data_IF_081553932610
#
_entry.id   IF_081553932610
#
_cell.length_a   1.000
_cell.length_b   1.000
_cell.length_c   1.000
_cell.angle_alpha   90.00
_cell.angle_beta   90.00
_cell.angle_gamma   90.00
#
_symmetry.space_group_name_H-M   'P 1'
#
loop_
_entity.id
_entity.type
_entity.pdbx_description
1 polymer ?
#
# COMPACT_ATOMS: atom_id res chain seq x y z
N UNK A 1 -58.35 43.53 -20.79
CA UNK A 1 -57.59 44.44 -21.18
C UNK A 1 -56.01 43.72 -21.78
N UNK A 2 -55.90 43.50 -22.63
CA UNK A 2 -54.40 42.89 -22.72
C UNK A 2 -53.17 43.77 -22.58
N UNK A 3 -52.11 43.74 -22.96
CA UNK A 3 -51.30 42.15 -22.98
C UNK A 3 -50.00 41.33 -22.49
N UNK A 4 -49.39 40.43 -22.83
CA UNK A 4 -48.44 39.82 -22.60
C UNK A 4 -47.06 40.13 -24.02
N UNK A 5 -45.92 40.28 -23.79
CA UNK A 5 -45.06 39.16 -24.26
C UNK A 5 -44.09 38.39 -23.26
N UNK A 6 -43.19 37.48 -23.79
CA UNK A 6 -43.34 36.51 -24.96
C UNK A 6 -42.83 35.20 -24.79
N UNK A 7 -42.69 34.47 -25.31
CA UNK A 7 -42.01 33.46 -25.71
C UNK A 7 -40.83 33.01 -26.62
N UNK A 8 -39.94 32.48 -26.45
CA UNK A 8 -39.19 32.86 -27.39
C UNK A 8 -38.36 30.80 -27.88
N UNK A 9 -38.62 30.61 -28.50
CA UNK A 9 -38.11 29.20 -28.83
C UNK A 9 -36.54 29.25 -29.43
N UNK A 10 -35.69 27.98 -28.98
CA UNK A 10 -34.31 27.79 -29.26
C UNK A 10 -34.03 27.95 -31.04
N UNK A 11 -32.81 29.21 -31.43
CA UNK A 11 -32.78 28.94 -32.82
C UNK A 11 -31.75 28.39 -32.80
N UNK A 12 -31.84 27.05 -34.00
CA UNK A 12 -30.36 26.33 -34.48
C UNK A 12 -29.68 26.92 -35.43
N UNK A 13 -28.65 26.54 -35.91
CA UNK A 13 -27.45 26.52 -36.95
C UNK A 13 -26.01 27.18 -36.61
N UNK A 14 -25.03 26.69 -36.86
CA UNK A 14 -24.51 25.90 -37.97
C UNK A 14 -23.32 25.36 -37.18
N UNK A 15 -23.08 24.11 -37.63
CA UNK A 15 -21.85 22.83 -37.65
C UNK A 15 -21.18 23.56 -39.03
N UNK A 16 -19.42 23.77 -38.67
CA UNK A 16 -18.69 23.77 -39.87
C UNK A 16 -17.92 22.56 -39.68
N UNK A 17 -18.34 22.87 -41.15
CA UNK A 17 -17.88 21.16 -42.24
C UNK A 17 -16.10 21.87 -42.36
N UNK A 18 -15.12 20.92 -42.51
CA UNK A 18 -13.60 20.67 -43.35
C UNK A 18 -12.82 21.63 -43.28
N UNK A 19 -11.50 21.37 -42.45
CA UNK A 19 -10.49 20.95 -43.71
C UNK A 19 -9.59 19.00 -43.17
N UNK A 20 -9.17 18.84 -43.90
CA UNK A 20 -8.54 18.16 -44.84
C UNK A 20 -6.98 18.50 -45.00
N UNK A 21 -5.73 17.76 -44.39
CA UNK A 21 -5.26 17.35 -45.58
C UNK A 21 -4.38 16.84 -44.33
N UNK A 22 -2.82 15.73 -44.91
CA UNK A 22 -2.79 14.29 -45.30
C UNK A 22 -1.90 13.31 -44.62
N UNK A 23 -2.18 12.04 -44.67
CA UNK A 23 -1.12 11.38 -44.97
C UNK A 23 -0.11 10.73 -44.05
N UNK A 24 -0.27 9.96 -43.21
CA UNK A 24 0.94 8.71 -43.42
C UNK A 24 -0.06 7.38 -43.35
N UNK A 25 0.34 6.27 -44.10
CA UNK A 25 0.18 5.30 -44.27
C UNK A 25 1.86 4.23 -44.12
N UNK A 26 2.04 4.54 -43.31
CA UNK A 26 3.35 2.62 -43.03
C UNK A 26 2.60 1.77 -43.44
N UNK A 27 2.54 0.56 -44.12
CA UNK A 27 2.09 -0.26 -44.24
C UNK A 27 3.42 -1.45 -43.71
N UNK A 28 2.70 -2.29 -43.33
CA UNK A 28 3.68 -3.19 -42.75
C UNK A 28 3.04 -4.75 -43.45
N UNK A 29 4.16 -5.36 -43.93
CA UNK A 29 3.76 -6.46 -45.14
C UNK A 29 4.41 -7.54 -44.64
N UNK A 30 3.40 -8.64 -44.78
CA UNK A 30 3.56 -10.09 -44.14
C UNK A 30 3.38 -10.16 -45.08
N UNK A 31 3.92 -11.43 -46.47
CA UNK A 31 3.95 -12.75 -46.88
C UNK A 31 3.38 -13.49 -45.97
N UNK A 32 2.35 -14.62 -46.53
CA UNK A 32 2.63 -15.54 -47.18
C UNK A 32 2.82 -17.13 -46.62
N UNK A 33 1.74 -18.09 -47.44
CA UNK A 33 2.17 -18.99 -47.08
C UNK A 33 1.38 -20.32 -46.57
N UNK A 34 -0.06 -20.80 -46.91
CA UNK A 34 -0.64 -21.95 -46.92
C UNK A 34 -0.05 -23.10 -47.62
N UNK A 35 0.17 -24.23 -47.13
CA UNK A 35 -0.73 -24.90 -47.98
C UNK A 35 -1.20 -26.32 -46.99
N UNK A 36 -1.89 -27.39 -47.64
CA UNK A 36 -3.24 -27.49 -47.15
C UNK A 36 -3.80 -29.11 -46.33
N UNK A 37 -4.72 -29.14 -46.53
CA UNK A 37 -5.80 -30.59 -46.20
C UNK A 37 -5.06 -31.46 -47.12
N UNK A 38 -4.98 -32.99 -45.92
CA UNK A 38 -5.93 -34.29 -46.01
C UNK A 38 -5.93 -34.65 -44.96
N UNK A 39 -6.76 -35.43 -44.57
CA UNK A 39 -7.97 -36.17 -44.32
C UNK A 39 -7.68 -37.66 -45.20
N UNK A 40 -7.93 -38.63 -43.91
CA UNK A 40 -8.01 -39.61 -43.53
C UNK A 40 -8.44 -40.60 -42.80
N UNK A 41 -9.21 -41.69 -43.10
CA UNK A 41 -10.52 -42.11 -42.36
C UNK A 41 -10.18 -43.40 -41.53
N UNK A 42 -10.90 -43.35 -40.24
CA UNK A 42 -10.85 -44.86 -39.73
C UNK A 42 -11.60 -45.02 -38.35
N UNK A 43 -12.68 -45.79 -38.73
CA UNK A 43 -13.95 -46.01 -38.13
C UNK A 43 -13.96 -47.80 -37.61
N UNK A 44 -14.64 -47.65 -36.58
CA UNK A 44 -15.02 -49.06 -35.34
C UNK A 44 -13.92 -49.68 -34.89
N UNK A 45 -14.46 -49.98 -33.55
CA UNK A 45 -15.16 -51.41 -33.03
C UNK A 45 -15.66 -51.03 -31.32
N UNK A 46 -16.60 -51.20 -30.98
CA UNK A 46 -17.43 -51.57 -30.14
C UNK A 46 -17.12 -52.85 -28.96
N UNK A 47 -17.45 -52.50 -27.90
CA UNK A 47 -17.86 -53.76 -26.71
C UNK A 47 -16.77 -54.80 -26.14
N UNK A 48 -16.70 -54.35 -24.29
CA UNK A 48 -16.06 -55.36 -23.84
C UNK A 48 -16.02 -54.62 -21.57
N UNK A 49 -16.90 -55.20 -21.54
CA UNK A 49 -17.17 -54.62 -19.98
C UNK A 49 -16.10 -55.48 -19.24
N UNK A 50 -15.46 -55.11 -18.06
CA UNK A 50 -15.64 -55.80 -16.76
C UNK A 50 -14.78 -55.30 -15.30
N UNK A 51 -15.78 -54.88 -14.72
CA UNK A 51 -15.25 -55.05 -12.68
C UNK A 51 -14.00 -54.35 -12.51
N UNK A 52 -14.42 -53.81 -11.79
CA UNK A 52 -13.73 -53.59 -10.04
C UNK A 52 -12.47 -52.97 -9.66
N UNK A 53 -12.76 -51.80 -8.94
CA UNK A 53 -11.85 -50.91 -7.68
C UNK A 53 -10.64 -51.07 -7.87
N UNK A 54 -9.67 -50.00 -7.44
CA UNK A 54 -9.41 -49.35 -6.21
C UNK A 54 -8.33 -47.81 -6.05
N UNK A 55 -8.82 -47.62 -5.45
CA UNK A 55 -7.55 -46.47 -4.46
C UNK A 55 -7.34 -44.98 -5.48
N UNK A 56 -7.49 -44.13 -5.27
CA UNK A 56 -6.31 -43.23 -4.89
C UNK A 56 -5.60 -43.11 -4.71
N UNK A 57 -4.62 -42.24 -5.34
CA UNK A 57 -3.59 -42.09 -5.10
C UNK A 57 -2.87 -40.64 -5.81
N UNK A 58 -2.71 -39.57 -5.31
CA UNK A 58 -2.12 -38.46 -5.88
C UNK A 58 -1.34 -38.51 -6.63
N UNK A 59 -0.97 -38.56 -7.70
CA UNK A 59 0.42 -38.42 -8.25
C UNK A 59 1.37 -36.89 -8.25
N UNK A 60 2.22 -36.65 -7.28
CA UNK A 60 2.82 -35.35 -7.24
C UNK A 60 3.72 -35.12 -8.62
N UNK A 61 3.80 -34.01 -8.83
CA UNK A 61 3.79 -33.79 -10.00
C UNK A 61 6.12 -33.37 -9.89
N UNK A 62 6.38 -34.36 -10.85
CA UNK A 62 7.78 -34.17 -10.69
C UNK A 62 7.84 -33.27 -11.92
N UNK A 63 8.07 -31.70 -11.60
CA UNK A 63 8.78 -30.71 -12.45
C UNK A 63 10.49 -31.58 -13.20
N UNK A 64 10.06 -31.55 -14.60
CA UNK A 64 11.43 -31.83 -15.55
C UNK A 64 12.29 -31.04 -15.46
N UNK A 65 13.22 -31.38 -15.36
CA UNK A 65 15.23 -30.56 -15.78
C UNK A 65 15.65 -30.99 -16.16
N UNK A 66 15.91 -29.72 -17.23
CA UNK A 66 17.09 -30.30 -18.75
C UNK A 66 18.38 -30.57 -18.25
N UNK A 67 18.91 -31.73 -19.05
CA UNK A 67 19.94 -32.00 -18.51
C UNK A 67 21.17 -30.71 -19.14
N UNK A 68 21.49 -30.19 -18.34
CA UNK A 68 22.13 -28.98 -18.45
C UNK A 68 22.50 -27.78 -17.04
N UNK A 69 21.52 -27.92 -16.56
CA UNK A 69 20.75 -27.47 -15.32
C UNK A 69 21.98 -27.66 -14.22
N UNK A 70 22.89 -26.41 -13.83
CA UNK A 70 23.75 -25.94 -12.58
C UNK A 70 23.27 -26.47 -11.25
N UNK A 71 23.05 -27.33 -10.96
CA UNK A 71 22.18 -27.20 -8.99
C UNK A 71 22.68 -26.15 -8.57
N UNK A 72 22.35 -25.41 -7.86
CA UNK A 72 22.85 -24.39 -6.90
C UNK A 72 22.98 -24.81 -5.06
N UNK A 73 24.30 -24.68 -4.97
CA UNK A 73 24.64 -25.93 -3.50
C UNK A 73 24.10 -24.79 -2.52
N UNK A 74 22.75 -25.18 -1.80
CA UNK A 74 22.23 -24.75 -0.53
C UNK A 74 23.21 -24.49 0.33
N UNK A 75 23.68 -23.55 0.51
CA UNK A 75 24.43 -23.04 2.13
C UNK A 75 23.35 -23.29 3.24
N UNK A 76 24.14 -24.16 4.28
CA UNK A 76 23.51 -24.60 4.95
C UNK A 76 23.84 -23.52 5.66
N UNK A 77 22.82 -23.14 7.00
CA UNK A 77 22.70 -22.19 7.40
C UNK A 77 22.38 -22.70 8.91
N UNK A 78 23.69 -22.68 9.86
CA UNK A 78 24.45 -23.04 11.03
C UNK A 78 23.11 -22.04 12.07
N UNK A 79 22.40 -22.80 12.81
CA UNK A 79 21.49 -22.33 14.11
C UNK A 79 22.48 -21.49 15.36
N UNK A 80 22.26 -20.81 15.86
CA UNK A 80 22.98 -19.91 16.79
C UNK A 80 21.98 -20.20 17.68
N UNK A 81 22.12 -20.92 18.89
CA UNK A 81 21.01 -20.84 20.37
C UNK A 81 21.99 -19.82 20.96
N UNK A 82 20.82 -18.53 21.17
CA UNK A 82 21.34 -17.08 22.09
C UNK A 82 19.72 -16.92 22.22
N UNK A 83 19.25 -17.16 23.71
CA UNK A 83 18.11 -16.91 24.35
C UNK A 83 17.96 -15.18 24.60
N UNK A 84 17.62 -14.47 24.02
CA UNK A 84 17.03 -13.21 24.48
C UNK A 84 15.93 -12.51 24.65
N UNK A 85 15.33 -12.59 24.82
CA UNK A 85 13.29 -12.02 24.49
C UNK A 85 13.09 -10.70 24.45
N UNK A 86 13.53 -10.07 23.87
CA UNK A 86 13.16 -9.06 22.82
C UNK A 86 12.78 -9.39 20.96
N UNK A 87 11.52 -9.45 21.34
CA UNK A 87 10.72 -9.24 20.22
C UNK A 87 11.30 -9.52 18.57
N UNK A 88 11.44 -10.89 18.51
CA UNK A 88 11.74 -11.24 16.76
C UNK A 88 10.87 -10.78 15.89
N UNK A 89 10.80 -10.32 14.76
CA UNK A 89 10.23 -10.70 13.80
C UNK A 89 11.18 -11.27 12.25
N UNK A 90 11.15 -12.09 12.98
CA UNK A 90 11.54 -12.91 12.51
C UNK A 90 10.00 -13.55 11.47
N UNK A 91 10.52 -13.06 9.95
CA UNK A 91 9.30 -13.36 9.22
C UNK A 91 8.81 -14.82 9.10
N UNK A 92 7.69 -15.11 9.57
CA UNK A 92 7.39 -16.42 9.51
C UNK A 92 5.88 -15.94 8.39
N UNK A 93 5.67 -16.86 7.66
CA UNK A 93 4.80 -16.70 6.19
C UNK A 93 3.54 -16.39 6.84
N UNK A 94 3.14 -16.50 7.88
CA UNK A 94 1.46 -16.13 9.02
C UNK A 94 1.72 -14.77 9.28
N UNK A 95 2.28 -14.00 9.28
CA UNK A 95 2.05 -12.55 9.59
C UNK A 95 2.21 -11.76 8.14
N UNK A 96 2.32 -12.03 7.07
CA UNK A 96 2.29 -11.82 5.86
C UNK A 96 1.23 -11.38 5.13
N UNK A 97 0.22 -12.36 5.83
CA UNK A 97 -1.22 -12.63 5.14
C UNK A 97 -2.20 -11.92 5.73
N UNK A 98 -3.36 -11.78 5.34
CA UNK A 98 -4.68 -10.41 5.49
C UNK A 98 -4.21 -9.23 5.79
N UNK A 99 -5.55 -8.43 6.54
CA UNK A 99 -5.10 -6.81 6.74
C UNK A 99 -5.11 -6.42 8.13
N UNK A 100 -4.40 -5.35 7.65
CA UNK A 100 -3.86 -4.82 9.47
C UNK A 100 -4.33 -3.26 9.30
N UNK A 101 -4.39 -2.79 10.27
CA UNK A 101 -4.79 -1.42 10.61
C UNK A 101 -3.06 -0.25 10.19
N UNK A 102 -4.04 0.58 9.21
CA UNK A 102 -2.76 1.77 9.17
C UNK A 102 -1.90 2.41 11.03
N UNK A 103 -1.44 2.34 10.89
CA UNK A 103 -0.69 2.97 12.79
C UNK A 103 -0.71 4.93 12.20
N UNK A 104 0.13 4.79 11.40
CA UNK A 104 0.23 6.17 10.67
C UNK A 104 -0.11 6.64 9.49
N UNK A 105 -0.68 7.89 9.52
CA UNK A 105 -0.36 8.46 7.66
C UNK A 105 0.07 7.76 6.87
N UNK A 106 1.78 8.19 7.46
CA UNK A 106 3.06 7.53 6.56
C UNK A 106 3.09 6.34 6.09
N UNK A 107 2.30 5.44 6.72
CA UNK A 107 2.28 4.26 6.25
C UNK A 107 1.15 3.70 5.36
N UNK A 108 0.48 4.06 4.88
CA UNK A 108 -0.81 4.12 4.06
C UNK A 108 -0.14 4.52 2.43
N UNK A 109 0.07 3.37 2.29
CA UNK A 109 0.46 3.16 0.80
C UNK A 109 0.27 1.42 -0.03
N UNK A 110 0.27 1.20 -1.27
CA UNK A 110 -0.28 0.08 -1.82
C UNK A 110 -1.50 -0.40 -1.71
N UNK A 111 -2.34 -1.58 -1.76
CA UNK A 111 -3.76 -2.11 -1.55
C UNK A 111 -4.17 -1.71 0.24
N UNK A 112 -4.85 -1.08 -0.31
CA UNK A 112 -6.30 -0.82 1.25
C UNK A 112 -7.63 -1.20 0.77
N UNK A 113 -8.56 -1.30 2.09
CA UNK A 113 -10.00 -1.78 1.61
C UNK A 113 -10.43 -0.32 3.00
N UNK A 114 -11.54 -0.05 2.71
CA UNK A 114 -12.03 0.93 3.65
C UNK A 114 -13.20 0.79 3.94
N UNK A 115 -14.05 0.66 5.56
CA UNK A 115 -14.94 0.50 5.97
C UNK A 115 -15.38 1.96 6.65
N UNK A 116 -16.61 2.62 6.52
CA UNK A 116 -17.55 3.56 7.43
C UNK A 116 -18.08 2.81 8.48
N UNK A 117 -17.47 3.11 9.69
CA UNK A 117 -17.73 2.31 10.54
C UNK A 117 -19.59 2.57 11.04
N UNK A 118 -19.45 4.10 10.69
CA UNK A 118 -20.71 4.93 11.64
C UNK A 118 -21.44 5.32 10.63
N UNK A 119 -21.89 5.11 9.61
CA UNK A 119 -22.63 5.66 8.34
C UNK A 119 -23.38 6.04 8.94
N UNK A 120 -24.15 8.03 8.83
CA UNK A 120 -25.55 8.74 9.54
C UNK A 120 -25.24 9.83 8.47
N UNK A 121 -26.62 10.68 8.42
CA UNK A 121 -27.23 11.23 9.52
C UNK A 121 -28.77 10.94 9.06
N UNK A 122 -29.61 9.99 8.90
CA UNK A 122 -31.47 9.79 8.54
C UNK A 122 -31.76 9.14 9.88
N UNK A 123 -32.92 8.67 9.83
CA UNK A 123 -34.12 8.11 11.14
C UNK A 123 -33.66 6.81 11.37
N UNK A 124 -32.79 5.98 10.89
CA UNK A 124 -32.27 4.73 11.11
C UNK A 124 -31.51 4.78 12.74
N UNK A 125 -31.78 4.36 14.05
CA UNK A 125 -31.13 4.31 15.21
C UNK A 125 -30.51 3.45 15.31
N UNK A 126 -29.73 2.44 14.45
CA UNK A 126 -28.71 1.70 14.31
C UNK A 126 -27.80 1.60 13.20
N UNK A 127 -26.81 2.66 13.48
CA UNK A 127 -25.69 2.65 11.71
C UNK A 127 -25.22 1.53 11.90
N UNK A 128 -25.37 0.66 10.72
CA UNK A 128 -24.29 -0.65 9.63
C UNK A 128 -23.12 -0.16 9.26
N UNK A 129 -22.06 -0.72 9.67
CA UNK A 129 -20.88 -0.28 9.09
C UNK A 129 -21.02 -0.63 7.49
N UNK A 130 -20.16 -0.38 6.40
CA UNK A 130 -20.54 -0.65 5.07
C UNK A 130 -18.56 -0.49 4.23
N UNK A 131 -18.33 -0.94 3.18
CA UNK A 131 -17.52 -0.92 2.76
C UNK A 131 -17.74 0.17 1.80
N UNK A 132 -16.73 1.03 1.57
CA UNK A 132 -16.38 1.51 -0.01
C UNK A 132 -16.01 0.71 -0.84
N UNK A 133 -17.16 0.48 -1.92
CA UNK A 133 -17.08 -0.53 -3.01
C UNK A 133 -16.91 0.55 -4.63
N UNK A 134 -16.30 -0.26 -5.56
CA UNK A 134 -16.53 0.29 -6.62
C UNK A 134 -17.53 -0.75 -7.60
N UNK A 135 -18.65 0.15 -8.10
CA UNK A 135 -19.35 -0.74 -8.57
C UNK A 135 -18.83 -0.28 -10.14
N UNK A 136 -18.39 -0.98 -11.11
CA UNK A 136 -17.75 -1.24 -12.86
C UNK A 136 -19.39 -1.32 -13.21
N UNK A 137 -19.71 -0.52 -14.11
CA UNK A 137 -20.62 -0.26 -15.14
C UNK A 137 -20.48 -0.96 -16.45
N UNK A 138 -21.19 -2.68 -16.70
CA UNK A 138 -21.18 -2.67 -18.12
C UNK A 138 -21.45 -1.59 -19.17
N UNK A 139 -22.04 -0.99 -18.93
CA UNK A 139 -22.75 0.46 -20.06
C UNK A 139 -21.47 1.93 -20.03
N UNK A 140 -20.78 2.54 -19.02
CA UNK A 140 -20.73 3.53 -18.85
C UNK A 140 -19.13 3.29 -18.21
N UNK A 141 -17.61 4.45 -18.82
CA UNK A 141 -16.66 3.60 -18.54
C UNK A 141 -16.95 4.83 -16.85
N UNK A 142 -17.71 5.38 -16.14
CA UNK A 142 -17.62 6.14 -15.06
C UNK A 142 -18.27 4.98 -14.21
N UNK A 143 -17.44 4.75 -13.16
CA UNK A 143 -17.38 3.35 -12.06
C UNK A 143 -17.58 4.32 -10.97
N UNK A 144 -19.11 3.53 -10.42
CA UNK A 144 -20.21 4.75 -9.64
C UNK A 144 -19.37 4.21 -7.92
N UNK A 145 -19.22 4.57 -6.83
CA UNK A 145 -18.33 4.26 -5.27
C UNK A 145 -19.54 4.57 -5.02
N UNK A 146 -19.88 3.32 -4.22
CA UNK A 146 -21.18 3.23 -3.56
C UNK A 146 -20.83 2.69 -1.79
N UNK A 147 -21.23 3.02 -1.29
CA UNK A 147 -21.53 2.18 0.51
C UNK A 147 -21.78 0.76 0.17
N UNK A 148 -21.09 -0.34 0.33
CA UNK A 148 -21.86 -1.66 0.19
C UNK A 148 -21.69 -2.57 1.27
N UNK A 149 -22.85 -2.94 1.78
CA UNK A 149 -22.93 -3.64 3.25
C UNK A 149 -22.06 -5.04 2.98
N UNK A 150 -21.51 -5.19 4.40
CA UNK A 150 -20.30 -5.91 5.22
C UNK A 150 -21.03 -7.40 4.99
N UNK A 151 -20.41 -8.60 4.38
CA UNK A 151 -21.07 -9.83 4.96
C UNK A 151 -20.94 -10.35 6.32
N UNK A 152 -21.13 -11.18 7.08
CA UNK A 152 -20.91 -11.44 8.38
C UNK A 152 -19.82 -11.99 8.59
N UNK A 153 -18.81 -12.73 7.69
CA UNK A 153 -17.50 -12.88 7.62
C UNK A 153 -16.39 -12.16 7.78
N UNK A 154 -16.97 -10.89 6.72
CA UNK A 154 -15.98 -9.35 6.48
C UNK A 154 -16.31 -8.05 7.79
N UNK A 155 -17.40 -8.53 8.80
CA UNK A 155 -17.81 -8.03 9.60
C UNK A 155 -16.68 -8.41 11.04
N UNK A 156 -16.48 -10.33 11.04
CA UNK A 156 -15.30 -10.73 12.16
C UNK A 156 -14.09 -10.33 11.47
N UNK A 157 -13.91 -10.42 10.81
CA UNK A 157 -12.68 -10.48 9.91
C UNK A 157 -11.84 -9.29 9.57
N UNK A 158 -12.50 -8.15 9.32
CA UNK A 158 -12.45 -7.02 8.55
C UNK A 158 -11.56 -7.27 7.70
N UNK A 159 -12.23 -8.20 6.42
CA UNK A 159 -11.09 -8.62 5.22
C UNK A 159 -12.42 -7.95 4.68
N UNK A 160 -11.73 -8.23 3.09
CA UNK A 160 -13.26 -7.57 1.91
C UNK A 160 -13.66 -8.82 1.60
N UNK A 161 -14.72 -8.77 1.19
CA UNK A 161 -15.55 -9.40 0.48
C UNK A 161 -15.29 -9.91 -0.59
N UNK A 162 -14.86 -8.93 -1.49
CA UNK A 162 -15.00 -8.12 -2.99
C UNK A 162 -13.42 -7.65 -3.44
N UNK A 163 -12.81 -8.31 -4.21
CA UNK A 163 -12.03 -7.16 -5.15
C UNK A 163 -12.31 -5.66 -5.39
N UNK A 164 -13.53 -5.50 -5.72
CA UNK A 164 -13.92 -4.12 -5.83
C UNK A 164 -14.15 -3.44 -4.48
N UNK A 165 -13.77 -4.02 -3.14
CA UNK A 165 -13.93 -3.17 -2.21
C UNK A 165 -11.95 -2.23 -2.39
N UNK A 166 -11.24 -3.09 -2.84
CA UNK A 166 -9.85 -2.96 -2.94
C UNK A 166 -9.77 -1.72 -3.53
N UNK A 167 -8.80 -0.93 -3.18
CA UNK A 167 -8.08 0.46 -3.75
C UNK A 167 -6.93 0.63 -3.69
N UNK A 168 -5.83 0.91 -4.53
CA UNK A 168 -4.28 0.88 -4.32
C UNK A 168 -4.37 2.55 -4.35
N UNK A 169 -3.34 2.61 -2.98
CA UNK A 169 -3.13 3.71 -2.38
C UNK A 169 -1.74 3.99 -3.07
N UNK A 170 -1.24 5.46 -4.17
CA UNK A 170 -0.17 5.53 -4.24
C UNK A 170 0.14 7.05 -3.93
N UNK A 171 0.95 7.42 -3.22
CA UNK A 171 1.65 8.27 -2.70
C UNK A 171 2.04 9.08 -3.90
N UNK A 172 1.78 10.98 -3.92
CA UNK A 172 1.72 11.83 -5.12
C UNK A 172 2.89 12.36 -5.12
N UNK A 173 4.26 12.36 -6.24
CA UNK A 173 5.53 12.74 -6.18
C UNK A 173 5.65 13.71 -5.06
N UNK A 174 6.97 14.36 -4.42
CA UNK A 174 7.23 15.68 -4.45
C UNK A 174 6.07 16.30 -3.49
N UNK A 175 4.85 15.25 -2.72
CA UNK A 175 4.05 15.09 -1.87
C UNK A 175 4.43 14.08 -0.66
N UNK A 176 4.76 14.77 0.91
CA UNK A 176 4.76 14.09 1.76
C UNK A 176 3.70 13.27 2.24
N UNK A 177 2.10 13.93 1.87
CA UNK A 177 0.93 13.60 2.53
C UNK A 177 -0.05 13.44 1.37
N UNK A 178 -0.02 13.76 -0.09
CA UNK A 178 -0.76 13.34 -0.96
C UNK A 178 -0.76 12.45 -1.09
N UNK A 179 -1.97 11.92 -1.85
CA UNK A 179 -2.39 10.38 -2.56
C UNK A 179 -3.39 10.17 -3.08
N UNK A 180 -3.12 9.07 -3.96
CA UNK A 180 -4.32 8.87 -5.09
C UNK A 180 -4.75 7.43 -4.94
N UNK A 181 -6.04 7.27 -4.96
CA UNK A 181 -6.43 5.88 -4.98
C UNK A 181 -6.96 5.50 -5.82
N UNK A 182 -6.34 4.20 -6.67
CA UNK A 182 -6.63 3.41 -7.70
C UNK A 182 -7.42 2.34 -7.48
N UNK A 183 -8.40 2.48 -8.42
CA UNK A 183 -10.09 1.09 -8.22
C UNK A 183 -9.38 0.31 -9.37
N UNK A 184 -10.41 -0.57 -8.97
CA UNK A 184 -9.98 -1.80 -9.72
C UNK A 184 -9.97 -1.75 -10.76
N UNK A 185 -10.69 -0.97 -11.76
CA UNK A 185 -10.86 -0.58 -12.83
C UNK A 185 -9.91 0.16 -13.76
N UNK A 186 -8.87 0.35 -12.56
CA UNK A 186 -7.33 1.07 -13.28
C UNK A 186 -7.53 2.53 -13.16
N UNK A 187 -8.49 3.19 -12.82
CA UNK A 187 -8.99 4.26 -12.51
C UNK A 187 -9.04 5.09 -11.52
N UNK A 188 -9.09 6.54 -11.16
CA UNK A 188 -8.46 6.84 -9.65
C UNK A 188 -10.05 7.42 -9.05
N UNK A 189 -9.99 7.49 -8.04
CA UNK A 189 -11.07 8.21 -7.30
C UNK A 189 -10.91 9.32 -7.13
N UNK A 190 -11.82 10.30 -7.58
CA UNK A 190 -12.12 11.44 -7.40
C UNK A 190 -13.21 12.56 -6.89
N UNK A 191 -13.53 13.88 -6.64
CA UNK A 191 -14.61 14.45 -6.38
C UNK A 191 -15.13 15.36 -7.27
N UNK A 192 -16.22 15.98 -7.06
CA UNK A 192 -16.54 17.25 -8.06
C UNK A 192 -16.77 18.11 -6.94
N UNK A 193 -16.51 19.19 -7.57
CA UNK A 193 -17.00 20.66 -6.73
C UNK A 193 -18.38 20.41 -6.02
N UNK A 194 -19.54 20.06 -5.93
CA UNK A 194 -20.65 19.43 -5.58
C UNK A 194 -20.67 18.58 -4.56
N UNK A 195 -19.41 17.76 -4.39
CA UNK A 195 -19.35 16.83 -3.71
C UNK A 195 -19.84 15.37 -3.87
N UNK A 196 -19.47 15.42 -5.68
CA UNK A 196 -19.99 14.09 -5.98
C UNK A 196 -18.67 12.90 -5.90
N UNK A 197 -18.92 11.57 -5.22
CA UNK A 197 -17.65 11.05 -5.81
C UNK A 197 -17.75 10.04 -6.77
N UNK A 198 -16.61 10.02 -7.52
CA UNK A 198 -16.73 8.90 -8.79
C UNK A 198 -15.30 8.77 -8.93
N UNK A 199 -14.61 7.62 -9.84
CA UNK A 199 -13.79 6.96 -10.63
C UNK A 199 -13.96 6.93 -12.32
N UNK A 200 -13.80 7.62 -12.80
CA UNK A 200 -13.95 7.92 -14.39
C UNK A 200 -12.64 8.10 -15.05
N UNK A 201 -11.46 8.86 -14.05
CA UNK A 201 -10.42 9.14 -15.10
C UNK A 201 -9.50 8.22 -14.54
N UNK A 202 -8.71 7.91 -16.00
CA UNK A 202 -7.26 7.11 -15.94
C UNK A 202 -5.95 7.66 -15.32
N UNK A 203 -6.15 9.06 -15.64
CA UNK A 203 -5.16 9.78 -15.22
C UNK A 203 -5.08 10.43 -13.71
N UNK A 204 -4.08 10.67 -13.24
CA UNK A 204 -4.09 11.59 -11.74
C UNK A 204 -3.94 13.30 -12.17
N UNK A 205 -5.30 13.57 -11.54
CA UNK A 205 -5.04 15.26 -11.69
C UNK A 205 -5.52 15.83 -10.21
N UNK A 206 -6.24 16.73 -10.18
CA UNK A 206 -6.18 17.45 -9.40
C UNK A 206 -7.14 17.51 -8.02
N UNK A 207 -8.02 16.60 -9.10
CA UNK A 207 -9.55 16.18 -8.25
C UNK A 207 -9.44 14.69 -7.65
N UNK A 208 -8.02 13.98 -8.38
CA UNK A 208 -7.85 13.02 -7.65
C UNK A 208 -6.72 12.54 -6.36
N UNK A 209 -6.53 14.27 -5.85
CA UNK A 209 -5.25 14.01 -5.24
C UNK A 209 -6.08 14.58 -3.22
N UNK A 210 -5.95 13.03 -2.71
CA UNK A 210 -6.86 12.69 -0.96
C UNK A 210 -4.98 13.20 -0.27
N UNK A 211 -6.14 13.17 0.86
CA UNK A 211 -5.18 13.41 2.25
C UNK A 211 -6.16 12.69 3.09
N UNK A 212 -5.49 11.52 3.83
CA UNK A 212 -5.76 11.15 4.99
C UNK A 212 -5.24 11.73 6.52
N UNK A 213 -6.12 11.94 7.40
CA UNK A 213 -6.07 12.64 8.16
C UNK A 213 -6.71 11.93 9.91
N UNK A 214 -5.95 11.30 10.41
CA UNK A 214 -6.62 10.82 11.72
C UNK A 214 -7.21 11.36 12.86
N UNK A 215 -8.14 10.32 12.83
CA UNK A 215 -9.36 10.91 13.36
C UNK A 215 -9.04 11.19 15.20
N UNK A 216 -9.11 12.46 15.48
CA UNK A 216 -8.74 13.28 16.82
C UNK A 216 -10.06 13.09 17.91
N UNK A 217 -9.89 12.18 18.85
CA UNK A 217 -10.75 11.90 19.97
C UNK A 217 -11.33 13.41 20.36
N UNK A 218 -13.12 13.01 20.61
CA UNK A 218 -13.15 14.47 21.20
C UNK A 218 -12.93 14.42 22.41
N UNK A 219 -12.24 15.41 23.06
CA UNK A 219 -11.84 15.53 24.33
C UNK A 219 -13.27 15.47 24.99
N UNK A 220 -13.59 14.87 26.18
CA UNK A 220 -14.42 15.09 27.11
C UNK A 220 -14.17 16.53 27.45
N UNK A 221 -15.65 17.38 27.77
CA UNK A 221 -15.57 18.38 27.76
C UNK A 221 -15.66 18.85 29.42
N UNK A 222 -14.40 18.34 30.56
CA UNK A 222 -14.64 18.18 32.02
C UNK A 222 -13.33 17.78 31.76
N UNK A 223 -12.39 19.26 32.17
CA UNK A 223 -10.69 18.89 32.85
C UNK A 223 -11.11 18.43 34.37
N UNK A 224 -11.15 16.98 34.56
CA UNK A 224 -10.91 16.75 35.76
C UNK A 224 -9.44 17.14 36.09
N UNK A 225 -9.33 17.20 37.85
CA UNK A 225 -7.90 17.96 37.90
C UNK A 225 -6.66 16.55 38.19
N UNK A 226 -7.20 15.98 37.45
CA UNK A 226 -5.71 15.21 37.56
C UNK A 226 -4.88 13.84 36.49
N UNK A 227 -5.65 14.82 35.56
CA UNK A 227 -5.02 13.81 34.64
C UNK A 227 -3.47 13.80 33.82
N UNK A 228 -2.58 13.09 33.97
CA UNK A 228 -0.65 13.57 33.38
C UNK A 228 -1.18 13.47 32.06
N UNK A 229 -0.49 14.80 31.55
CA UNK A 229 -0.43 15.27 29.95
C UNK A 229 0.22 14.46 29.46
N UNK A 230 0.26 13.10 29.57
CA UNK A 230 0.70 12.39 28.37
C UNK A 230 -0.34 10.99 28.03
N UNK A 231 -1.34 10.60 28.42
CA UNK A 231 -1.72 9.39 28.39
C UNK A 231 -2.92 9.88 27.19
N UNK A 232 -3.46 10.94 26.55
CA UNK A 232 -4.60 11.67 25.90
C UNK A 232 -4.24 11.28 24.72
N UNK A 233 -3.28 11.31 23.68
CA UNK A 233 -3.03 11.14 22.32
C UNK A 233 -3.24 10.00 21.90
N UNK A 234 -3.71 9.35 22.17
CA UNK A 234 -4.02 7.95 21.13
C UNK A 234 -5.32 8.37 20.40
N UNK A 235 -5.55 8.51 18.83
CA UNK A 235 -6.24 8.43 17.59
C UNK A 235 -6.48 6.75 17.89
N UNK A 236 -8.11 6.73 17.51
CA UNK A 236 -8.28 5.28 17.52
C UNK A 236 -7.75 4.54 16.23
N UNK A 237 -7.36 3.90 16.75
CA UNK A 237 -6.51 2.78 15.50
C UNK A 237 -7.02 2.70 14.46
N UNK A 238 -6.14 2.67 13.29
CA UNK A 238 -6.44 2.44 12.02
C UNK A 238 -8.15 3.70 11.80
N UNK A 239 -8.06 4.46 12.38
CA UNK A 239 -9.12 5.53 11.32
C UNK A 239 -9.07 6.98 11.62
N UNK A 240 -8.93 7.30 10.15
CA UNK A 240 -9.15 7.98 9.43
C UNK A 240 -10.20 9.26 8.88
N UNK A 241 -10.09 10.22 8.86
CA UNK A 241 -10.81 10.89 7.42
C UNK A 241 -10.29 11.23 6.10
N UNK A 242 -10.41 10.80 4.88
CA UNK A 242 -10.24 11.01 3.94
C UNK A 242 -11.23 13.07 3.03
N UNK A 243 -9.69 13.49 2.78
CA UNK A 243 -10.12 14.66 2.39
C UNK A 243 -9.76 14.95 1.17
N UNK A 244 -10.34 15.84 0.47
CA UNK A 244 -10.00 16.45 -1.06
C UNK A 244 -9.13 17.49 -0.66
N UNK A 245 -8.14 17.16 -1.99
CA UNK A 245 -6.91 18.42 -1.47
C UNK A 245 -7.46 19.60 -2.63
N UNK A 246 -8.33 19.48 -3.45
CA UNK A 246 -8.76 20.37 -4.00
C UNK A 246 -9.86 21.19 -3.86
N UNK A 247 -10.33 20.74 -3.20
CA UNK A 247 -12.21 21.37 -2.26
C UNK A 247 -11.99 21.46 -1.08
N UNK A 248 -11.14 20.97 -0.05
CA UNK A 248 -10.96 21.08 1.48
C UNK A 248 -11.98 20.11 2.35
N UNK A 249 -12.88 19.51 1.66
CA UNK A 249 -14.28 18.95 1.88
C UNK A 249 -13.78 17.52 2.71
N UNK A 250 -14.30 16.93 3.48
CA UNK A 250 -14.30 15.30 3.62
C UNK A 250 -15.38 14.38 3.13
N UNK A 251 -14.88 13.00 2.63
CA UNK A 251 -15.34 12.34 2.17
C UNK A 251 -16.45 11.54 3.47
N UNK A 252 -18.03 11.68 3.50
CA UNK A 252 -19.09 11.24 4.12
C UNK A 252 -19.75 10.10 3.88
N UNK A 253 -20.05 9.07 4.47
CA UNK A 253 -21.31 8.17 4.00
C UNK A 253 -22.76 8.60 4.74
N UNK A 254 -23.65 9.28 3.75
CA UNK A 254 -24.87 9.54 4.16
C UNK A 254 -26.48 8.55 3.48
N UNK A 255 -27.26 9.11 4.26
CA UNK A 255 -28.70 8.47 4.14
C UNK A 255 -29.32 9.58 2.75
N UNK A 256 -29.18 9.21 1.75
CA UNK A 256 -30.25 10.18 1.30
C UNK A 256 -32.04 9.77 1.78
N UNK A 257 -32.97 10.50 1.22
CA UNK A 257 -34.13 10.65 1.20
C UNK A 257 -34.98 9.64 0.95
N UNK A 258 -34.36 8.59 -0.25
CA UNK A 258 -34.74 7.54 -0.52
C UNK A 258 -34.40 6.12 0.47
N UNK A 259 -33.53 6.67 1.53
CA UNK A 259 -33.20 5.47 2.80
C UNK A 259 -32.26 4.79 2.15
N UNK A 260 -31.29 5.10 1.03
CA UNK A 260 -30.20 4.57 0.56
C UNK A 260 -28.70 5.73 1.12
N UNK A 261 -27.57 4.18 0.93
CA UNK A 261 -26.74 5.23 1.35
C UNK A 261 -25.94 5.70 0.22
N UNK A 262 -25.55 6.94 0.31
CA UNK A 262 -24.31 7.59 -0.47
C UNK A 262 -23.36 7.84 -0.11
N UNK A 263 -22.25 7.69 -0.99
CA UNK A 263 -20.84 8.27 -0.89
C UNK A 263 -21.10 9.72 -0.87
N UNK A 264 -20.60 10.74 -0.16
CA UNK A 264 -20.73 12.23 -0.90
C UNK A 264 -19.23 12.75 -0.22
N UNK A 265 -18.66 14.08 -0.70
CA UNK A 265 -17.31 14.87 -0.43
C UNK A 265 -17.56 15.99 -0.13
N UNK A 266 -18.49 16.53 0.43
CA UNK A 266 -19.08 18.19 0.21
C UNK A 266 -19.02 18.48 1.84
N UNK A 267 -18.81 17.70 2.98
CA UNK A 267 -18.78 17.84 4.51
C UNK A 267 -17.38 18.80 5.13
N UNK A 268 -17.37 20.08 5.59
CA UNK A 268 -16.42 20.85 5.81
C UNK A 268 -15.93 20.53 7.06
N UNK A 269 -16.69 19.35 7.92
CA UNK A 269 -16.35 18.80 9.15
C UNK A 269 -15.31 17.77 9.24
N UNK A 270 -14.62 17.34 10.12
CA UNK A 270 -13.48 16.09 10.19
C UNK A 270 -14.90 15.47 11.64
N UNK A 271 -15.47 15.96 12.48
CA UNK A 271 -15.47 15.64 13.60
C UNK A 271 -17.11 14.71 12.82
N UNK A 272 -17.78 14.58 12.25
CA UNK A 272 -18.86 13.88 12.13
C UNK A 272 -18.33 12.15 11.62
N UNK A 273 -18.89 11.59 12.76
CA UNK A 273 -19.24 10.60 12.92
C UNK A 273 -18.93 8.82 11.21
N UNK A 274 -19.88 10.18 10.48
CA UNK A 274 -20.16 9.48 8.91
C UNK A 274 -19.01 9.43 8.24
N UNK A 275 -17.78 10.49 8.50
CA UNK A 275 -16.64 10.96 8.11
C UNK A 275 -15.33 9.66 8.25
N UNK A 276 -16.03 9.30 9.40
CA UNK A 276 -14.80 7.94 10.24
C UNK A 276 -14.87 6.82 9.12
N UNK A 277 -13.40 6.59 7.87
CA UNK A 277 -13.15 5.32 7.62
C UNK A 277 -12.28 4.80 8.54
N UNK A 278 -12.34 3.28 8.83
CA UNK A 278 -11.27 2.43 9.16
C UNK A 278 -10.70 1.96 7.87
N UNK A 279 -9.80 2.15 8.01
CA UNK A 279 -8.23 2.18 6.49
C UNK A 279 -7.50 0.68 7.13
N UNK A 280 -7.59 -0.29 6.18
CA UNK A 280 -7.25 -1.62 6.68
C UNK A 280 -6.21 -1.83 5.07
N UNK A 281 -4.78 -2.09 5.67
CA UNK A 281 -3.94 -2.20 4.90
C UNK A 281 -3.27 -3.45 4.41
N UNK A 282 -3.17 -4.35 3.08
CA UNK A 282 -2.64 -5.47 3.08
C UNK A 282 -1.46 -5.69 4.13
N UNK A 283 -1.23 -6.83 5.33
CA UNK A 283 -0.16 -6.70 5.69
C UNK A 283 1.15 -6.76 5.61
N UNK A 284 1.68 -7.88 4.06
CA UNK A 284 3.04 -7.60 3.56
C UNK A 284 3.65 -5.82 2.94
N UNK A 285 2.17 -5.30 2.50
CA UNK A 285 2.63 -4.34 2.35
C UNK A 285 2.28 -2.54 3.58
N UNK A 286 1.90 -3.26 4.57
CA UNK A 286 2.36 -2.51 5.73
C UNK A 286 3.86 -2.71 5.70
N UNK A 287 4.02 -4.09 5.99
CA UNK A 287 5.51 -4.61 6.22
C UNK A 287 6.43 -3.75 5.95
N UNK A 288 6.50 -3.56 4.24
CA UNK A 288 7.42 -3.06 3.35
C UNK A 288 7.31 -1.43 3.28
N UNK A 289 6.09 -0.97 3.77
CA UNK A 289 5.79 0.74 4.19
C UNK A 289 6.95 1.34 5.32
N UNK A 290 6.36 0.03 6.49
CA UNK A 290 7.36 0.14 7.66
C UNK A 290 8.72 0.54 7.71
N UNK A 291 9.20 -0.87 6.82
CA UNK A 291 10.57 -0.82 6.50
C UNK A 291 11.21 0.36 5.70
N UNK A 292 10.71 1.02 4.50
CA UNK A 292 10.86 2.18 3.49
C UNK A 292 10.63 3.28 4.67
N UNK A 293 9.86 3.27 5.61
CA UNK A 293 9.92 4.42 6.30
C UNK A 293 11.54 4.60 7.39
N UNK A 294 11.36 3.46 7.77
CA UNK A 294 12.74 3.42 8.50
C UNK A 294 13.93 3.33 7.90
N UNK A 295 13.88 3.37 6.91
CA UNK A 295 15.22 3.31 5.69
C UNK A 295 15.18 4.67 5.32
N UNK A 296 13.93 5.84 4.86
CA UNK A 296 14.10 7.15 5.10
C UNK A 296 14.61 7.65 5.83
N UNK A 297 14.16 7.54 7.40
CA UNK A 297 14.48 8.14 8.27
C UNK A 297 15.98 7.91 8.48
N UNK A 298 16.22 6.87 8.24
CA UNK A 298 17.89 6.52 8.40
C UNK A 298 18.86 7.28 7.95
N UNK A 299 18.28 7.40 6.31
CA UNK A 299 19.01 8.60 5.31
C UNK A 299 18.70 9.51 5.42
N UNK A 300 17.88 10.31 6.08
CA UNK A 300 17.59 11.42 6.54
C UNK A 300 18.59 12.24 7.60
N UNK A 301 18.35 11.17 8.79
CA UNK A 301 19.62 10.94 9.90
C UNK A 301 20.84 11.33 9.42
N UNK A 302 21.22 10.22 8.13
CA UNK A 302 22.70 10.67 7.58
C UNK A 302 22.43 11.95 7.04
N UNK A 303 21.42 12.15 6.47
CA UNK A 303 21.85 13.55 5.73
C UNK A 303 21.77 14.88 6.32
N UNK A 304 21.15 15.24 7.68
CA UNK A 304 21.21 15.90 8.88
C UNK A 304 22.60 17.13 8.61
N UNK A 305 22.41 17.67 7.98
CA UNK A 305 23.77 19.04 8.14
C UNK A 305 23.69 19.63 9.88
N UNK A 306 22.50 19.55 10.02
CA UNK A 306 22.22 19.85 11.61
C UNK A 306 23.13 18.97 12.46
N UNK A 307 24.34 19.73 12.84
CA UNK A 307 24.91 19.60 13.42
C UNK A 307 24.88 19.64 14.87
N UNK A 308 25.09 18.52 15.36
CA UNK A 308 24.69 18.13 16.70
C UNK A 308 25.34 16.76 17.30
N UNK A 309 24.60 15.58 16.92
CA UNK A 309 25.39 14.73 16.85
C UNK A 309 25.46 13.52 15.65
N UNK A 310 26.53 13.61 15.76
CA UNK A 310 27.24 12.54 14.94
C UNK A 310 27.31 10.86 14.84
N UNK A 311 25.99 10.60 14.94
CA UNK A 311 25.27 9.55 14.94
C UNK A 311 24.92 8.33 13.85
N UNK A 312 26.18 7.65 13.27
CA UNK A 312 25.71 6.93 12.73
C UNK A 312 24.81 5.92 13.50
N UNK A 313 23.71 5.86 12.99
CA UNK A 313 22.30 5.37 13.36
C UNK A 313 22.54 4.03 13.11
N UNK A 314 22.17 3.22 14.25
CA UNK A 314 22.24 1.56 14.36
C UNK A 314 20.82 1.60 13.98
N UNK A 315 21.02 0.70 12.52
CA UNK A 315 19.63 0.10 12.45
C UNK A 315 19.13 -0.44 13.59
N UNK A 316 17.54 -0.66 13.22
CA UNK A 316 16.84 -0.95 14.45
C UNK A 316 17.08 -2.54 14.24
N UNK A 317 17.38 -3.31 15.11
CA UNK A 317 17.91 -4.93 16.01
C UNK A 317 19.25 -4.54 15.55
N UNK A 318 20.40 -4.01 15.02
CA UNK A 318 21.33 -4.24 15.20
C UNK A 318 22.54 -3.40 16.35
N UNK A 319 22.69 -4.54 16.67
CA UNK A 319 24.46 -4.42 17.65
C UNK A 319 25.59 -3.45 16.85
N UNK A 320 25.96 -2.84 18.38
CA UNK A 320 27.45 -2.13 18.06
C UNK A 320 28.23 -3.43 17.55
N UNK A 321 28.36 -4.61 17.71
CA UNK A 321 29.33 -5.29 17.64
C UNK A 321 29.15 -5.79 16.20
N UNK A 322 27.65 -5.65 15.37
CA UNK A 322 27.32 -5.84 14.13
C UNK A 322 27.90 -4.48 13.06
N UNK A 323 27.74 -3.59 13.83
CA UNK A 323 28.32 -2.39 13.19
C UNK A 323 29.90 -2.43 12.86
N UNK A 324 30.63 -2.71 13.99
CA UNK A 324 32.07 -2.26 13.99
C UNK A 324 32.05 -3.69 12.83
N UNK A 325 31.81 -5.19 12.93
CA UNK A 325 31.98 -5.87 11.95
C UNK A 325 31.88 -5.85 10.64
N UNK A 326 30.89 -5.18 10.12
CA UNK A 326 30.49 -4.61 9.37
C UNK A 326 31.10 -3.58 8.49
N UNK A 327 31.79 -2.56 9.07
CA UNK A 327 32.48 -1.35 8.82
C UNK A 327 33.73 -1.96 8.45
N UNK A 328 34.48 -2.93 9.24
CA UNK A 328 35.73 -3.54 9.00
C UNK A 328 35.36 -4.44 7.58
N UNK A 329 34.49 -5.22 7.66
CA UNK A 329 34.08 -6.02 6.74
C UNK A 329 34.32 -5.13 5.01
N UNK A 330 33.67 -4.24 5.31
CA UNK A 330 33.56 -3.06 4.00
C UNK A 330 35.19 -2.70 3.16
N UNK A 331 35.87 -2.46 4.42
CA UNK A 331 37.24 -1.82 4.26
C UNK A 331 38.63 -2.93 4.44
N UNK A 332 38.41 -3.80 4.98
CA UNK A 332 39.37 -5.10 5.32
C UNK A 332 39.19 -5.77 3.76
N UNK A 333 40.73 -5.48 2.81
CA UNK A 333 41.45 -5.81 1.39
C UNK A 333 40.73 -7.31 1.55
N UNK A 334 40.10 -8.13 0.58
CA UNK A 334 39.71 -9.21 0.41
C UNK A 334 41.45 -10.43 0.13
N UNK A 335 41.73 -10.45 1.37
CA UNK A 335 42.97 -11.56 0.98
C UNK A 335 42.81 -13.09 1.80
N UNK A 336 41.91 -12.90 2.88
CA UNK A 336 42.16 -13.90 3.70
C UNK A 336 40.37 -14.89 4.20
N UNK A 337 39.74 -14.17 3.23
CA UNK A 337 38.23 -14.47 4.04
C UNK A 337 37.77 -14.59 5.73
N UNK A 338 38.37 -14.33 6.27
CA UNK A 338 38.55 -14.31 8.06
C UNK A 338 38.81 -12.48 8.30
N UNK A 339 37.13 -12.67 9.04
CA UNK A 339 36.90 -11.11 10.00
C UNK A 339 37.31 -11.48 11.21
N UNK A 340 38.43 -10.28 11.16
CA UNK A 340 39.61 -10.02 12.30
C UNK A 340 38.46 -8.86 13.08
N UNK A 341 38.33 -9.50 14.16
CA UNK A 341 37.56 -7.98 15.16
C UNK A 341 38.56 -7.91 16.36
N UNK A 342 38.60 -6.56 16.17
CA UNK A 342 39.63 -5.75 17.65
C UNK A 342 39.11 -6.74 18.88
N UNK A 343 40.43 -6.98 19.87
CA UNK A 343 40.03 -7.39 21.30
C UNK A 343 39.50 -6.93 22.03
N UNK A 344 39.30 -5.43 21.77
CA UNK A 344 39.13 -4.38 22.43
C UNK A 344 37.34 -4.46 22.86
N UNK A 345 37.08 -4.14 24.26
CA UNK A 345 35.73 -4.01 24.32
C UNK A 345 34.89 -3.06 23.85
N UNK A 346 33.53 -2.63 24.21
CA UNK A 346 32.90 -2.35 23.23
C UNK A 346 32.56 -0.88 24.06
N UNK A 347 33.15 -0.51 25.37
CA UNK A 347 32.76 0.16 26.34
C UNK A 347 33.30 1.66 25.69
N UNK A 348 34.15 1.51 24.87
CA UNK A 348 34.58 2.73 24.26
C UNK A 348 33.76 3.21 23.04
N UNK A 349 33.21 2.22 21.82
CA UNK A 349 32.12 2.53 21.13
C UNK A 349 30.69 2.86 22.26
N UNK A 350 30.37 2.25 23.07
CA UNK A 350 29.27 3.09 23.72
C UNK A 350 29.41 4.69 24.00
N UNK A 351 30.69 4.88 24.29
CA UNK A 351 30.72 6.22 24.98
C UNK A 351 30.69 7.43 23.34
N UNK A 352 31.83 6.86 22.81
CA UNK A 352 31.88 7.40 21.66
C UNK A 352 30.30 7.74 20.94
N UNK A 353 29.67 6.74 20.60
CA UNK A 353 28.25 6.75 20.85
C UNK A 353 27.46 8.20 21.26
N UNK A 354 27.40 8.20 22.31
CA UNK A 354 26.78 9.50 23.37
C UNK A 354 27.39 10.85 23.18
N UNK A 355 28.92 10.65 22.75
CA UNK A 355 29.18 11.52 22.70
C UNK A 355 29.33 12.21 21.30
N UNK A 356 28.77 11.21 20.17
CA UNK A 356 28.49 11.83 18.79
C UNK A 356 29.63 11.87 18.06
N UNK A 357 31.17 10.82 18.72
CA UNK A 357 32.17 10.35 17.93
C UNK A 357 32.45 9.09 17.49
N UNK A 358 31.33 8.27 17.25
CA UNK A 358 31.14 7.14 16.93
C UNK A 358 31.98 6.31 15.73
N UNK A 359 31.79 7.43 14.72
CA UNK A 359 32.79 7.01 13.46
C UNK A 359 34.23 7.18 13.66
N UNK A 360 34.64 7.87 14.23
CA UNK A 360 36.15 8.47 14.88
C UNK A 360 36.74 7.40 15.34
N UNK A 361 36.17 6.55 16.47
CA UNK A 361 36.33 5.97 17.36
C UNK A 361 36.34 4.41 16.63
N UNK A 362 35.27 4.15 15.15
CA UNK A 362 35.32 3.09 14.51
C UNK A 362 36.31 3.27 13.52
N UNK A 363 36.81 4.13 12.99
CA UNK A 363 38.21 5.18 12.40
C UNK A 363 39.61 4.10 13.69
N UNK A 364 39.65 4.74 14.50
CA UNK A 364 40.81 4.29 14.92
C UNK A 364 40.82 3.01 15.34
N UNK A 365 39.94 2.19 15.71
CA UNK A 365 39.47 0.76 15.97
C UNK A 365 40.45 0.22 14.55
N UNK A 366 39.57 0.64 13.51
CA UNK A 366 40.06 -0.26 12.29
C UNK A 366 41.86 0.25 11.73
N UNK A 367 42.20 1.17 12.36
CA UNK A 367 43.74 2.05 11.88
C UNK A 367 44.56 0.86 12.56
N UNK A 368 44.45 0.31 14.07
CA UNK A 368 44.66 -0.71 14.84
C UNK A 368 45.23 -2.16 14.32
N UNK A 369 43.94 -2.35 13.16
CA UNK A 369 44.01 -3.49 12.70
C UNK A 369 45.17 -3.63 11.10
N UNK A 370 45.95 -4.65 11.68
CA UNK A 370 46.89 -4.65 10.35
C UNK A 370 46.42 -4.85 9.05
N UNK A 371 45.21 -5.20 8.99
CA UNK A 371 44.47 -5.76 7.70
C UNK A 371 43.61 -4.46 6.69
N UNK A 372 43.68 -3.58 7.29
CA UNK A 372 43.36 -2.23 6.64
C UNK A 372 43.81 -1.57 6.10
N UNK A 373 43.79 -1.84 4.81
CA UNK A 373 44.40 -1.00 4.19
C UNK A 373 44.70 0.72 3.86
N UNK A 374 43.35 1.14 3.81
CA UNK A 374 42.76 2.32 3.99
C UNK A 374 42.64 3.08 5.25
N UNK A 375 42.98 2.51 6.75
CA UNK A 375 42.89 3.64 7.47
C UNK A 375 44.49 3.39 8.13
N UNK A 376 45.43 3.50 7.13
CA UNK A 376 47.11 4.08 7.75
C UNK A 376 47.10 5.46 7.71
#
# INVERSE_FOLDING_TARGET
MEPLPGSSTPSCIPIPLRDRWPGNRVTWKECGGRPPLAGLTGKFYLDGDSETAMANSQRKSTKLTFKGDKKEKKHRKRKREGNDDLDGLQDSPQQTEGWLNSPTQAHISGPLYMICVAPCLGTSSDPKPCALAIVPSPLSPIARVIPMALSSQALETLDPDDVNHVMVCTRVVDSSNKVTLRVANGRYLACDELGSVSAEREARGAQEEWIFEAVRPSRPSSPGPSSNPQSDQYSPDGLYVLKSVLYNTYLTVEEVANGKLEIRCDSSSSDDSSSHLLVRMQAAELIKSKKRLAEEHAKKGLLSKSNNTGLTILKAGQTISDLEANNIRQYQARGAGRLITPSESNAGLKKACKEGRLAEELLDRRAKLKSDRYAK
#
